data_IF_290257975687
#
_entry.id   IF_290257975687
#
_cell.length_a   1.000
_cell.length_b   1.000
_cell.length_c   1.000
_cell.angle_alpha   90.00
_cell.angle_beta   90.00
_cell.angle_gamma   90.00
#
_symmetry.space_group_name_H-M   'P 1'
#
loop_
_entity.id
_entity.type
_entity.pdbx_description
1 polymer ?
#
# COMPACT_ATOMS: atom_id res chain seq x y z
N UNK A 1 -33.11 -6.72 5.84
CA UNK A 1 -32.53 -5.64 6.36
C UNK A 1 -33.94 -5.11 7.17
N UNK A 2 -33.66 -4.56 8.90
CA UNK A 2 -35.03 -4.17 9.84
C UNK A 2 -35.26 -2.54 9.29
N UNK A 3 -36.57 -2.30 9.22
CA UNK A 3 -36.99 -1.31 9.00
C UNK A 3 -36.68 0.19 10.55
N UNK A 4 -35.76 0.23 11.04
CA UNK A 4 -35.93 0.75 12.22
C UNK A 4 -35.23 2.45 11.47
N UNK A 5 -34.18 1.91 10.35
CA UNK A 5 -33.57 3.22 9.54
C UNK A 5 -34.10 3.66 8.75
N UNK A 6 -35.49 3.78 8.11
CA UNK A 6 -35.76 4.05 6.99
C UNK A 6 -36.16 5.95 7.39
N UNK A 7 -36.29 5.97 8.41
CA UNK A 7 -36.59 7.70 8.83
C UNK A 7 -35.53 8.74 8.79
N UNK A 8 -34.05 7.60 9.11
CA UNK A 8 -32.92 8.56 9.00
C UNK A 8 -32.35 8.86 7.84
N UNK A 9 -31.30 9.96 7.57
CA UNK A 9 -31.10 10.67 6.55
C UNK A 9 -29.31 11.17 7.05
N UNK A 10 -28.74 10.62 5.70
CA UNK A 10 -27.26 10.81 5.77
C UNK A 10 -26.84 12.16 4.77
N UNK A 11 -26.23 13.41 5.14
CA UNK A 11 -25.45 14.45 4.42
C UNK A 11 -24.40 14.62 5.48
N UNK A 12 -22.99 14.46 4.83
CA UNK A 12 -21.41 15.20 4.96
C UNK A 12 -21.56 16.34 4.50
N UNK A 13 -22.65 16.70 2.95
CA UNK A 13 -22.08 17.64 2.39
C UNK A 13 -23.56 18.22 1.61
N UNK A 14 -23.90 20.21 2.10
CA UNK A 14 -24.32 21.06 1.99
C UNK A 14 -26.21 20.77 2.65
N UNK A 15 -26.54 21.91 3.71
CA UNK A 15 -27.84 21.98 4.31
C UNK A 15 -28.44 22.72 3.47
N UNK A 16 -28.10 22.53 1.77
CA UNK A 16 -29.07 23.58 1.05
C UNK A 16 -29.72 22.34 -0.04
N UNK A 17 -29.39 21.99 -0.23
CA UNK A 17 -30.95 20.30 -0.69
C UNK A 17 -31.75 20.34 0.20
N UNK A 18 -33.33 20.49 0.02
CA UNK A 18 -34.49 20.87 0.77
C UNK A 18 -34.64 19.29 0.86
N UNK A 19 -34.60 18.30 0.14
CA UNK A 19 -34.96 16.75 0.49
C UNK A 19 -33.43 15.29 0.47
N UNK A 20 -33.17 15.57 1.73
CA UNK A 20 -32.60 14.45 2.46
C UNK A 20 -32.87 13.05 1.86
N UNK A 21 -32.40 12.51 0.95
CA UNK A 21 -32.43 11.01 1.16
C UNK A 21 -32.60 10.17 2.19
N UNK A 22 -34.12 9.39 2.63
CA UNK A 22 -34.10 8.84 3.40
C UNK A 22 -33.14 7.74 3.50
N UNK A 23 -32.80 6.89 4.25
CA UNK A 23 -32.15 5.56 4.39
C UNK A 23 -33.10 4.68 4.29
N UNK A 24 -33.94 4.56 3.20
CA UNK A 24 -34.80 3.50 3.41
C UNK A 24 -34.22 1.46 2.75
N UNK A 25 -35.03 0.99 3.09
CA UNK A 25 -34.73 0.06 2.90
C UNK A 25 -34.35 -0.58 1.24
N UNK A 26 -34.78 0.08 0.45
CA UNK A 26 -34.19 0.03 -1.51
C UNK A 26 -32.78 0.62 -1.17
N UNK A 27 -32.71 2.14 -1.02
CA UNK A 27 -31.41 3.04 -0.81
C UNK A 27 -29.97 2.07 -0.07
N UNK A 28 -30.85 1.32 1.44
CA UNK A 28 -29.34 0.28 1.90
C UNK A 28 -29.11 -0.82 0.97
N UNK A 29 -30.29 -1.32 0.26
CA UNK A 29 -29.87 -2.53 -0.92
C UNK A 29 -28.81 -2.25 -1.83
N UNK A 30 -29.30 -0.78 -1.99
CA UNK A 30 -28.43 -0.62 -3.42
C UNK A 30 -27.00 -0.11 -3.12
N UNK A 31 -27.03 0.68 -1.88
CA UNK A 31 -25.17 0.86 -1.48
C UNK A 31 -24.79 -0.71 -0.79
N UNK A 32 -25.67 -1.83 -0.01
CA UNK A 32 -24.81 -2.80 -0.26
C UNK A 32 -24.38 -3.56 -1.53
N UNK A 33 -25.10 -3.62 -2.70
CA UNK A 33 -25.09 -3.73 -3.83
C UNK A 33 -23.84 -2.95 -4.30
N UNK A 34 -23.57 -1.67 -4.34
CA UNK A 34 -22.36 -1.10 -4.56
C UNK A 34 -20.97 -2.22 -3.77
N UNK A 35 -21.07 -1.87 -2.24
CA UNK A 35 -20.14 -2.58 -1.52
C UNK A 35 -19.79 -3.59 -2.19
N UNK A 36 -20.59 -4.49 -2.39
CA UNK A 36 -20.03 -5.75 -3.20
C UNK A 36 -19.94 -5.91 -4.30
N UNK A 37 -19.91 -4.93 -5.22
CA UNK A 37 -19.30 -4.89 -6.72
C UNK A 37 -17.94 -4.31 -6.24
N UNK A 38 -17.52 -3.31 -5.48
CA UNK A 38 -16.26 -2.73 -5.16
C UNK A 38 -15.41 -3.79 -4.55
N UNK A 39 -15.96 -4.27 -3.94
CA UNK A 39 -14.98 -5.70 -2.71
C UNK A 39 -14.35 -6.84 -4.09
N UNK A 40 -15.72 -6.78 -5.10
CA UNK A 40 -15.38 -7.69 -6.39
C UNK A 40 -13.97 -7.40 -6.98
N UNK A 41 -14.03 -6.24 -7.34
CA UNK A 41 -12.97 -5.04 -8.09
C UNK A 41 -11.66 -5.36 -7.81
N UNK A 42 -11.66 -4.91 -6.33
CA UNK A 42 -10.35 -5.16 -4.87
C UNK A 42 -10.13 -7.04 -5.34
N UNK A 43 -10.94 -7.75 -4.94
CA UNK A 43 -10.77 -8.97 -4.94
C UNK A 43 -10.05 -9.23 -5.87
N UNK A 44 -10.85 -8.85 -6.83
CA UNK A 44 -9.93 -9.19 -8.96
C UNK A 44 -8.60 -8.73 -8.84
N UNK A 45 -8.20 -7.68 -8.56
CA UNK A 45 -6.92 -6.91 -8.70
C UNK A 45 -5.28 -7.63 -7.53
N UNK A 46 -6.39 -7.77 -6.09
CA UNK A 46 -5.51 -8.45 -5.52
C UNK A 46 -4.98 -9.63 -5.54
N UNK A 47 -5.61 -10.63 -6.80
CA UNK A 47 -5.41 -12.00 -6.94
C UNK A 47 -3.71 -11.39 -8.23
N UNK A 48 -4.47 -10.80 -8.92
CA UNK A 48 -3.41 -9.71 -9.90
C UNK A 48 -2.19 -9.87 -8.81
N UNK A 49 -1.96 -9.04 -8.01
CA UNK A 49 -0.61 -8.93 -6.82
C UNK A 49 -0.69 -9.41 -6.06
N UNK A 50 -0.81 -10.97 -5.80
CA UNK A 50 -0.98 -11.91 -5.22
C UNK A 50 0.87 -12.19 -5.01
N UNK A 51 1.13 -12.35 -6.28
CA UNK A 51 2.74 -12.48 -6.23
C UNK A 51 3.69 -11.85 -5.71
N UNK A 52 3.04 -10.46 -5.65
CA UNK A 52 3.75 -9.13 -4.49
C UNK A 52 3.20 -9.50 -3.19
N UNK A 53 2.77 -10.52 -2.65
CA UNK A 53 1.98 -10.87 -1.33
C UNK A 53 1.03 -10.08 -0.93
N UNK A 54 0.24 -9.49 -2.11
CA UNK A 54 -1.34 -8.86 -1.80
C UNK A 54 -2.20 -9.77 -1.67
N UNK A 55 -3.09 -10.20 -0.85
CA UNK A 55 -4.39 -10.74 -0.09
C UNK A 55 -5.21 -10.20 0.31
N UNK A 56 -6.65 -10.65 -0.83
CA UNK A 56 -7.70 -10.00 -0.51
C UNK A 56 -8.57 -11.37 0.67
N UNK A 57 -9.23 -10.16 1.80
CA UNK A 57 -9.94 -10.84 2.99
C UNK A 57 -11.41 -10.62 2.52
N UNK A 58 -12.04 -11.95 2.40
CA UNK A 58 -12.67 -12.16 2.33
C UNK A 58 -13.94 -12.48 3.72
N UNK A 59 -14.82 -12.97 3.52
CA UNK A 59 -16.05 -12.53 4.82
C UNK A 59 -15.95 -11.79 5.56
N UNK A 60 -15.51 -10.28 5.76
CA UNK A 60 -15.52 -9.40 6.33
C UNK A 60 -16.86 -9.09 6.13
N UNK A 61 -17.43 -8.86 4.83
CA UNK A 61 -18.91 -8.23 4.72
C UNK A 61 -20.08 -9.06 5.49
N UNK A 62 -19.74 -10.55 5.48
CA UNK A 62 -20.55 -11.62 6.29
C UNK A 62 -20.97 -11.63 7.50
N UNK A 63 -19.96 -11.04 8.10
CA UNK A 63 -19.94 -10.26 9.54
C UNK A 63 -21.11 -9.60 9.64
N UNK A 64 -21.11 -8.96 8.79
CA UNK A 64 -22.37 -7.69 9.22
C UNK A 64 -23.47 -8.87 8.87
N UNK A 65 -23.91 -10.03 8.38
CA UNK A 65 -25.26 -10.31 7.61
C UNK A 65 -25.69 -9.27 6.76
N UNK A 66 -25.37 -8.26 5.84
CA UNK A 66 -26.08 -7.50 4.90
C UNK A 66 -26.43 -5.97 5.87
N UNK A 67 -26.36 -6.12 7.09
CA UNK A 67 -26.30 -4.72 7.97
C UNK A 67 -25.45 -3.52 7.79
N UNK A 68 -24.00 -3.66 6.97
CA UNK A 68 -23.32 -2.80 7.46
C UNK A 68 -24.51 -1.01 7.37
N UNK A 69 -25.57 -0.91 7.11
CA UNK A 69 -25.96 0.31 7.19
C UNK A 69 -27.21 0.52 7.94
N UNK A 70 -27.17 -0.58 8.67
CA UNK A 70 -28.51 -0.48 9.70
C UNK A 70 -28.57 -1.69 10.55
N UNK A 71 -28.12 -1.73 11.52
CA UNK A 71 -28.04 -2.91 12.86
C UNK A 71 -29.64 -3.58 13.33
N UNK A 72 -30.17 -3.96 14.20
CA UNK A 72 -31.27 -4.02 14.86
C UNK A 72 -30.89 -3.48 16.09
N UNK A 73 -31.55 -2.75 16.58
CA UNK A 73 -31.84 -1.54 17.54
C UNK A 73 -31.07 -0.27 17.18
N UNK A 74 -30.57 -0.18 16.21
CA UNK A 74 -29.75 1.38 15.96
C UNK A 74 -30.91 2.47 16.51
N UNK A 75 -30.60 3.39 16.96
CA UNK A 75 -31.45 4.85 17.27
C UNK A 75 -30.44 5.92 16.59
N UNK A 76 -31.13 7.05 16.72
CA UNK A 76 -31.08 7.94 15.81
C UNK A 76 -29.51 9.09 16.41
N UNK A 77 -29.61 9.01 18.03
CA UNK A 77 -28.28 8.45 18.93
C UNK A 77 -27.09 8.54 18.70
N UNK A 78 -27.17 7.16 17.90
CA UNK A 78 -25.45 6.71 17.30
C UNK A 78 -25.03 7.12 16.61
N UNK A 79 -24.59 8.52 16.66
CA UNK A 79 -23.68 9.02 15.64
C UNK A 79 -22.03 8.75 16.16
N UNK A 80 -21.01 8.57 14.68
CA UNK A 80 -19.66 7.81 15.34
C UNK A 80 -18.95 8.80 15.76
N UNK A 81 -19.17 10.18 16.40
CA UNK A 81 -18.69 10.93 17.02
C UNK A 81 -18.72 11.17 18.46
N UNK A 82 -19.36 10.17 19.15
CA UNK A 82 -19.71 10.51 20.52
C UNK A 82 -18.60 9.41 21.48
N UNK A 83 -17.26 9.89 21.83
CA UNK A 83 -16.60 9.90 22.65
C UNK A 83 -17.09 9.83 23.91
N UNK A 84 -16.89 8.96 24.53
CA UNK A 84 -17.69 9.41 26.37
C UNK A 84 -16.09 10.00 26.61
N UNK A 85 -16.15 11.44 26.31
CA UNK A 85 -15.32 12.22 27.35
C UNK A 85 -15.88 12.12 29.02
N UNK A 86 -15.98 11.13 29.68
CA UNK A 86 -15.48 11.43 30.82
C UNK A 86 -14.85 9.90 31.61
N UNK A 87 -13.90 10.10 32.15
CA UNK A 87 -13.46 9.07 33.27
C UNK A 87 -13.87 9.24 34.57
N UNK A 88 -15.42 8.58 34.99
CA UNK A 88 -15.67 7.85 36.14
C UNK A 88 -17.12 7.00 35.62
N UNK A 89 -17.13 6.20 35.89
CA UNK A 89 -18.10 4.77 36.37
C UNK A 89 -19.35 5.32 37.40
N UNK A 90 -20.66 5.82 36.53
CA UNK A 90 -21.50 5.30 37.76
C UNK A 90 -22.04 3.57 37.80
N UNK A 91 -21.26 2.95 38.84
CA UNK A 91 -21.87 2.26 39.65
C UNK A 91 -23.36 1.82 39.72
N UNK A 92 -23.50 0.36 39.56
CA UNK A 92 -23.92 -0.43 39.93
C UNK A 92 -25.31 -0.50 40.52
N UNK A 93 -26.61 -0.98 41.00
CA UNK A 93 -27.68 -1.10 41.65
C UNK A 93 -27.54 -1.24 43.07
N UNK A 94 -26.10 -1.28 43.66
CA UNK A 94 -25.91 -1.67 45.09
C UNK A 94 -25.43 -0.63 45.75
N UNK A 95 -25.70 0.17 46.02
CA UNK A 95 -25.28 1.19 46.99
C UNK A 95 -26.63 1.93 47.41
N UNK A 96 -27.91 2.03 47.67
CA UNK A 96 -28.55 2.56 48.42
C UNK A 96 -29.46 1.48 48.75
N UNK A 97 -30.54 2.14 50.64
CA UNK A 97 -31.05 1.24 51.86
C UNK A 97 -32.66 0.99 51.10
N UNK A 98 -32.77 -0.07 51.59
CA UNK A 98 -33.73 -1.26 51.86
C UNK A 98 -35.10 -0.91 51.21
N UNK A 99 -35.32 0.63 50.68
CA UNK A 99 -36.80 1.01 50.58
C UNK A 99 -37.49 1.58 48.97
N UNK A 100 -35.93 1.68 48.59
CA UNK A 100 -36.19 2.28 47.15
C UNK A 100 -36.03 1.38 45.92
N UNK A 101 -36.28 0.02 46.00
CA UNK A 101 -35.43 -1.09 45.32
C UNK A 101 -36.71 -1.43 44.26
N UNK A 102 -37.96 -1.46 45.05
CA UNK A 102 -38.84 -2.16 44.51
C UNK A 102 -39.56 -1.01 43.06
N UNK A 103 -39.44 -0.15 43.07
CA UNK A 103 -40.64 0.54 42.26
C UNK A 103 -39.90 0.88 40.18
N UNK A 104 -38.77 1.15 40.76
CA UNK A 104 -38.05 0.86 39.03
C UNK A 104 -37.47 -0.75 38.41
N UNK A 105 -37.73 -1.71 39.09
CA UNK A 105 -37.57 -2.92 38.37
C UNK A 105 -38.96 -4.09 38.22
N UNK A 106 -40.35 -2.56 38.21
CA UNK A 106 -41.79 -4.28 38.09
C UNK A 106 -42.30 -3.26 36.95
N UNK A 107 -41.97 -3.17 36.04
CA UNK A 107 -42.55 -3.16 34.36
C UNK A 107 -41.79 -3.65 33.45
N UNK A 108 -42.10 -5.08 33.07
CA UNK A 108 -41.96 -6.01 31.79
C UNK A 108 -43.25 -6.81 31.82
N UNK A 109 -44.25 -7.08 30.98
CA UNK A 109 -44.92 -8.04 30.73
C UNK A 109 -43.93 -9.08 30.30
N UNK A 110 -44.28 -10.26 30.61
CA UNK A 110 -44.08 -11.96 30.24
C UNK A 110 -44.16 -12.15 28.57
N UNK A 111 -42.88 -12.34 27.67
CA UNK A 111 -43.05 -13.12 26.54
C UNK A 111 -43.93 -14.69 26.91
N UNK A 112 -44.47 -15.30 25.69
CA UNK A 112 -44.69 -16.91 25.65
C UNK A 112 -44.06 -17.74 25.58
N UNK A 113 -43.80 -19.27 25.86
CA UNK A 113 -42.86 -20.01 26.27
C UNK A 113 -42.81 -20.91 24.81
N UNK A 114 -41.32 -21.04 24.80
CA UNK A 114 -40.92 -22.62 24.21
C UNK A 114 -40.46 -22.60 22.84
N UNK A 115 -39.22 -22.19 22.54
CA UNK A 115 -37.90 -23.16 21.82
C UNK A 115 -36.36 -22.79 22.17
N UNK A 116 -35.92 -23.94 23.34
CA UNK A 116 -34.87 -23.30 24.02
C UNK A 116 -33.38 -24.19 22.59
N UNK A 117 -32.89 -23.50 22.03
CA UNK A 117 -31.27 -23.58 21.90
C UNK A 117 -30.56 -23.28 23.42
N UNK A 118 -29.96 -24.43 23.28
CA UNK A 118 -28.90 -24.37 24.45
C UNK A 118 -27.85 -23.79 24.35
N UNK A 119 -28.38 -22.35 25.29
CA UNK A 119 -27.18 -21.49 25.47
C UNK A 119 -26.61 -22.33 26.98
N UNK A 120 -25.56 -22.91 26.53
CA UNK A 120 -24.44 -23.29 27.99
C UNK A 120 -23.68 -21.97 28.59
N UNK A 121 -24.81 -21.23 29.26
CA UNK A 121 -23.92 -20.01 29.26
C UNK A 121 -23.11 -19.45 29.05
N UNK A 122 -22.70 -18.27 28.24
CA UNK A 122 -21.28 -17.70 28.28
C UNK A 122 -20.91 -17.05 29.44
N UNK A 123 -20.32 -17.54 29.74
CA UNK A 123 -19.62 -16.89 31.20
C UNK A 123 -19.19 -15.48 31.46
N UNK A 124 -19.83 -15.30 32.42
CA UNK A 124 -19.26 -13.32 32.90
C UNK A 124 -18.23 -13.07 32.35
N UNK A 125 -17.69 -12.51 31.63
CA UNK A 125 -15.81 -11.84 31.57
C UNK A 125 -15.75 -11.31 33.09
N UNK A 126 -15.63 -12.23 33.97
CA UNK A 126 -14.86 -11.95 35.20
C UNK A 126 -13.87 -12.56 35.65
N UNK A 127 -13.28 -12.77 34.46
CA UNK A 127 -11.80 -13.69 34.37
C UNK A 127 -10.99 -12.33 33.72
N UNK A 128 -10.12 -12.13 35.00
CA UNK A 128 -8.41 -12.05 34.42
C UNK A 128 -8.14 -12.28 33.40
N UNK A 129 -8.51 -11.98 32.28
CA UNK A 129 -7.52 -12.65 31.58
C UNK A 129 -6.21 -12.58 31.74
N UNK A 130 -5.00 -13.83 32.13
CA UNK A 130 -3.87 -13.75 32.62
C UNK A 130 -3.36 -12.87 31.62
N UNK A 131 -2.40 -11.97 31.70
CA UNK A 131 -1.38 -10.77 31.42
C UNK A 131 -1.18 -11.55 30.01
N UNK A 132 -1.01 -11.06 28.80
CA UNK A 132 -0.79 -11.26 27.57
C UNK A 132 0.41 -11.93 27.63
N UNK A 133 1.13 -13.37 27.39
CA UNK A 133 2.12 -13.77 27.50
C UNK A 133 3.71 -13.26 26.28
N UNK A 134 4.23 -12.92 26.37
CA UNK A 134 5.83 -11.70 25.63
C UNK A 134 6.11 -13.15 24.77
N UNK A 135 5.82 -12.56 23.17
CA UNK A 135 5.91 -13.08 22.35
C UNK A 135 7.31 -13.89 22.00
N UNK A 136 7.64 -15.22 21.60
CA UNK A 136 8.56 -15.94 21.17
C UNK A 136 9.66 -15.27 20.74
N UNK A 137 10.90 -15.73 20.92
CA UNK A 137 11.68 -14.89 20.31
C UNK A 137 12.14 -14.50 19.08
N UNK A 138 12.27 -13.06 19.24
CA UNK A 138 12.54 -12.37 17.29
C UNK A 138 13.72 -12.69 17.05
N UNK A 139 13.64 -13.45 15.72
CA UNK A 139 14.89 -14.30 15.19
C UNK A 139 15.13 -12.74 13.38
N UNK A 140 16.51 -12.59 13.19
CA UNK A 140 16.57 -11.85 11.98
C UNK A 140 16.78 -13.12 11.23
N UNK A 141 16.30 -13.08 10.25
CA UNK A 141 16.65 -14.16 9.30
C UNK A 141 17.78 -13.77 8.11
N UNK A 142 17.55 -12.18 7.27
CA UNK A 142 18.49 -11.42 6.56
C UNK A 142 17.94 -10.57 6.28
N UNK A 143 18.75 -10.11 5.49
CA UNK A 143 18.79 -8.17 5.16
C UNK A 143 18.62 -8.11 3.56
N UNK A 144 18.02 -6.95 3.09
CA UNK A 144 18.32 -6.92 1.86
C UNK A 144 18.70 -5.19 1.83
N UNK A 145 19.02 -4.85 0.75
CA UNK A 145 19.37 -3.55 0.03
C UNK A 145 18.40 -2.41 0.73
N UNK A 146 17.12 -2.51 0.96
CA UNK A 146 15.97 -1.44 1.89
C UNK A 146 14.98 -2.29 2.26
N UNK A 147 15.27 -3.70 2.75
CA UNK A 147 14.27 -4.05 3.46
C UNK A 147 14.86 -5.66 4.48
N UNK A 148 14.41 -5.59 5.79
CA UNK A 148 14.89 -6.52 7.09
C UNK A 148 13.90 -8.18 6.51
N UNK A 149 14.35 -8.87 6.92
CA UNK A 149 13.46 -10.56 7.61
C UNK A 149 13.44 -11.08 8.65
N UNK A 150 12.22 -10.80 9.13
CA UNK A 150 12.01 -11.29 11.05
C UNK A 150 11.19 -12.40 10.72
N UNK A 151 11.77 -13.24 11.91
CA UNK A 151 10.48 -14.53 11.97
C UNK A 151 10.56 -14.11 13.38
N UNK A 152 9.08 -14.61 13.81
CA UNK A 152 9.39 -15.11 15.93
C UNK A 152 8.44 -16.12 15.79
N UNK A 153 8.40 -17.13 16.59
CA UNK A 153 7.48 -18.49 17.30
C UNK A 153 6.40 -17.69 18.07
N UNK A 154 4.85 -18.17 17.45
CA UNK A 154 3.68 -17.65 17.99
C UNK A 154 3.38 -18.02 19.38
N UNK A 155 4.07 -18.61 20.53
CA UNK A 155 3.59 -19.15 21.26
C UNK A 155 2.55 -18.26 22.62
N UNK A 156 2.02 -17.52 22.09
CA UNK A 156 1.13 -16.69 22.73
C UNK A 156 -0.26 -16.76 22.65
N UNK A 157 -0.83 -17.76 23.85
CA UNK A 157 -1.97 -18.11 24.45
C UNK A 157 -2.84 -16.64 24.49
N UNK A 158 -4.07 -16.86 23.46
CA UNK A 158 -5.11 -15.41 23.49
C UNK A 158 -4.54 -14.04 22.58
N UNK A 159 -3.69 -13.97 22.18
CA UNK A 159 -2.86 -13.34 21.43
C UNK A 159 -3.66 -13.04 19.96
N UNK A 160 -4.35 -12.26 19.82
CA UNK A 160 -4.86 -11.86 18.33
C UNK A 160 -4.60 -11.40 17.50
N UNK A 161 -2.85 -10.21 17.58
CA UNK A 161 -1.96 -10.34 16.87
C UNK A 161 -0.75 -9.70 17.02
N UNK A 162 0.46 -8.75 16.41
CA UNK A 162 1.47 -8.80 17.01
C UNK A 162 1.56 -7.25 16.46
N UNK A 163 2.78 -6.51 17.10
CA UNK A 163 3.07 -5.03 16.63
C UNK A 163 4.43 -4.78 16.66
N UNK A 164 4.74 -4.56 15.25
CA UNK A 164 6.36 -4.58 14.98
C UNK A 164 6.54 -3.32 14.52
N UNK A 165 7.74 -3.13 15.75
CA UNK A 165 8.11 -1.40 16.25
C UNK A 165 9.78 -1.79 15.13
N UNK A 166 9.77 -0.60 15.15
CA UNK A 166 11.43 -0.08 14.36
C UNK A 166 11.58 1.33 14.94
N UNK A 167 12.99 1.41 15.59
CA UNK A 167 13.65 2.34 16.50
C UNK A 167 12.50 2.81 17.48
N UNK A 168 11.91 1.88 18.01
CA UNK A 168 10.92 2.40 18.73
C UNK A 168 9.76 2.98 18.35
N UNK A 169 9.39 3.02 17.09
CA UNK A 169 8.23 3.05 16.27
C UNK A 169 7.22 2.14 15.77
N UNK A 170 6.44 2.35 15.73
CA UNK A 170 5.51 1.54 15.38
C UNK A 170 5.51 1.16 13.75
N UNK A 171 6.18 0.08 13.38
CA UNK A 171 6.43 -0.10 11.84
C UNK A 171 4.95 -1.17 10.82
N UNK A 172 4.67 -2.40 11.92
CA UNK A 172 3.55 -2.94 11.43
C UNK A 172 2.32 -3.21 12.58
N UNK A 173 1.10 -3.18 12.30
CA UNK A 173 0.57 -4.08 13.22
C UNK A 173 -0.81 -5.17 12.12
N UNK A 174 -0.19 -6.65 12.97
CA UNK A 174 -0.60 -7.53 11.96
C UNK A 174 -1.53 -8.24 13.05
N UNK A 175 -2.95 -8.25 12.46
CA UNK A 175 -4.26 -8.13 13.66
C UNK A 175 -4.98 -9.38 12.74
N UNK A 176 -5.87 -10.17 13.86
CA UNK A 176 -6.85 -11.13 13.27
C UNK A 176 -7.75 -11.13 11.85
N UNK A 177 -6.92 -10.81 10.93
CA UNK A 177 -7.79 -11.37 9.35
C UNK A 177 -6.59 -12.41 8.78
N UNK A 178 -5.34 -12.51 8.99
CA UNK A 178 -4.48 -12.32 8.33
C UNK A 178 -4.05 -13.80 8.49
N UNK A 179 -3.61 -13.90 9.92
CA UNK A 179 -2.27 -15.29 10.32
C UNK A 179 -2.20 -15.21 11.80
N UNK A 180 -3.12 -15.01 12.60
CA UNK A 180 -3.13 -15.40 14.17
C UNK A 180 -2.38 -17.16 13.81
N UNK A 181 -1.22 -17.77 14.85
CA UNK A 181 -0.64 -19.09 14.31
C UNK A 181 -0.14 -19.11 13.12
N UNK A 182 -0.50 -18.40 11.61
CA UNK A 182 0.09 -18.57 10.43
C UNK A 182 1.70 -17.65 10.04
N UNK A 183 1.23 -16.53 10.18
CA UNK A 183 2.30 -15.62 9.86
C UNK A 183 3.28 -15.32 11.22
N UNK A 184 4.05 -15.79 10.90
CA UNK A 184 5.39 -16.16 12.01
C UNK A 184 6.66 -14.90 11.27
N UNK A 185 6.20 -14.66 9.73
CA UNK A 185 7.74 -14.24 9.25
C UNK A 185 7.07 -12.99 8.61
N UNK A 186 7.65 -11.71 8.79
CA UNK A 186 7.46 -10.59 7.83
C UNK A 186 8.82 -9.82 7.55
N UNK A 187 8.82 -9.13 6.19
CA UNK A 187 9.83 -8.89 5.30
C UNK A 187 8.99 -7.08 5.73
N UNK A 188 10.07 -6.47 6.45
CA UNK A 188 9.96 -4.89 6.72
C UNK A 188 10.34 -3.89 5.81
N UNK A 189 10.00 -3.80 4.68
CA UNK A 189 10.08 -2.94 3.60
C UNK A 189 10.31 -1.49 3.63
N UNK A 190 11.19 -0.59 2.68
CA UNK A 190 10.89 0.89 2.85
C UNK A 190 11.95 1.03 3.04
N UNK A 191 13.05 0.85 3.89
CA UNK A 191 14.21 1.13 5.01
C UNK A 191 14.99 2.07 3.56
N UNK A 192 15.94 2.47 4.81
CA UNK A 192 17.56 3.35 3.83
C UNK A 192 18.18 2.14 3.53
N UNK A 193 18.60 2.06 2.69
CA UNK A 193 20.06 1.09 2.58
C UNK A 193 21.36 1.60 3.46
N UNK A 194 22.17 0.35 3.70
CA UNK A 194 23.38 0.93 4.68
C UNK A 194 23.24 1.21 6.23
N UNK A 195 21.62 0.84 6.85
CA UNK A 195 21.01 1.46 7.92
C UNK A 195 20.81 0.62 9.30
N UNK A 196 20.89 0.52 10.07
CA UNK A 196 20.84 -0.35 10.92
C UNK A 196 19.68 0.12 11.96
N UNK A 197 18.63 -0.67 12.35
CA UNK A 197 17.42 -0.75 12.60
C UNK A 197 17.11 -1.89 13.92
N UNK A 198 16.85 -1.01 14.91
CA UNK A 198 16.19 -2.21 16.21
C UNK A 198 15.02 -2.41 16.17
N UNK A 199 15.13 -4.06 16.27
CA UNK A 199 13.31 -4.38 15.90
C UNK A 199 12.74 -4.89 17.12
N UNK A 200 11.79 -4.44 17.30
CA UNK A 200 10.70 -4.92 18.82
C UNK A 200 9.16 -5.87 18.29
N UNK A 201 8.95 -6.66 18.98
CA UNK A 201 7.46 -7.15 18.80
C UNK A 201 6.66 -7.28 20.13
N UNK A 202 5.61 -7.15 20.33
CA UNK A 202 4.90 -7.03 21.16
C UNK A 202 3.29 -8.04 20.43
N UNK A 203 2.94 -8.90 21.38
CA UNK A 203 1.54 -9.32 21.26
C UNK A 203 1.01 -8.28 21.19
N UNK A 204 -0.44 -8.62 20.52
CA UNK A 204 -1.88 -7.85 20.85
C UNK A 204 -3.25 -8.48 21.67
N UNK A 205 -3.66 -8.36 22.17
CA UNK A 205 -5.36 -8.77 22.38
C UNK A 205 -6.57 -8.38 22.25
N UNK A 206 -7.61 -8.99 21.96
CA UNK A 206 -8.69 -8.52 21.49
C UNK A 206 -9.11 -7.61 22.29
N UNK A 207 -9.11 -7.00 22.62
CA UNK A 207 -9.25 -5.61 23.11
C UNK A 207 -8.07 -4.30 23.15
N UNK A 208 -6.93 -4.68 22.32
CA UNK A 208 -6.50 -3.90 21.95
C UNK A 208 -4.75 -3.66 23.05
N UNK A 209 -5.32 -4.14 24.10
CA UNK A 209 -3.83 -4.07 24.86
C UNK A 209 -2.46 -4.65 24.18
N UNK A 210 -1.47 -4.62 25.04
CA UNK A 210 0.03 -5.06 24.21
C UNK A 210 0.77 -6.25 25.62
N UNK A 211 1.24 -7.23 25.09
CA UNK A 211 2.17 -7.91 25.63
C UNK A 211 3.57 -7.05 26.33
N UNK A 212 3.79 -7.20 27.43
CA UNK A 212 5.62 -7.39 27.43
C UNK A 212 6.36 -7.20 26.03
N UNK A 213 7.42 -6.28 25.80
CA UNK A 213 8.23 -6.77 24.62
C UNK A 213 9.06 -7.48 24.73
N UNK A 214 9.11 -8.36 23.79
CA UNK A 214 10.04 -9.43 23.74
C UNK A 214 11.40 -8.82 23.83
N UNK A 215 12.59 -9.80 22.75
CA UNK A 215 14.16 -9.05 22.88
C UNK A 215 14.24 -8.17 21.58
N UNK A 216 15.33 -7.61 21.89
CA UNK A 216 15.10 -6.50 20.50
C UNK A 216 16.38 -7.35 19.41
N UNK A 217 16.09 -7.21 18.46
CA UNK A 217 16.92 -7.37 17.06
C UNK A 217 17.23 -6.29 16.27
N UNK A 218 19.23 -6.26 16.74
CA UNK A 218 19.53 -4.83 15.50
C UNK A 218 19.98 -5.67 14.67
N UNK A 219 19.79 -5.32 13.38
CA UNK A 219 20.23 -5.50 11.94
C UNK A 219 20.40 -4.32 10.55
N UNK A 220 21.16 -4.88 10.20
CA UNK A 220 21.47 -3.13 9.14
C UNK A 220 21.07 -3.81 7.81
N UNK A 221 20.63 -3.04 7.17
CA UNK A 221 20.55 -3.38 5.77
C UNK A 221 21.67 -3.33 4.70
N UNK A 222 21.75 -3.78 3.20
CA UNK A 222 22.67 -3.76 2.84
C UNK A 222 23.42 -2.72 2.30
N UNK A 223 24.35 -2.30 1.88
CA UNK A 223 24.84 -0.91 1.32
C UNK A 223 24.66 -1.25 0.08
N UNK A 224 24.65 -0.15 -0.71
CA UNK A 224 24.32 -0.25 -2.32
C UNK A 224 25.85 0.30 -3.20
N UNK A 225 25.92 -0.40 -4.12
CA UNK A 225 27.00 -0.25 -4.94
C UNK A 225 27.51 1.12 -5.74
N UNK A 226 28.42 1.12 -5.72
CA UNK A 226 29.38 2.57 -6.46
C UNK A 226 28.29 3.83 -5.78
N UNK A 227 28.65 4.21 -4.61
CA UNK A 227 28.47 5.23 -3.92
C UNK A 227 27.15 5.59 -3.80
N UNK A 228 26.20 4.74 -3.92
CA UNK A 228 24.21 4.84 -3.61
C UNK A 228 23.65 4.57 -4.71
N UNK A 229 24.08 3.94 -6.26
CA UNK A 229 23.50 3.42 -7.18
C UNK A 229 22.00 2.39 -6.82
N UNK A 230 21.61 2.81 -7.09
CA UNK A 230 20.02 1.88 -7.07
C UNK A 230 19.78 0.70 -8.37
N UNK A 231 20.32 1.47 -9.43
CA UNK A 231 21.07 1.07 -10.74
C UNK A 231 22.28 0.22 -10.77
N UNK A 232 22.64 -1.00 -10.67
CA UNK A 232 23.88 -1.59 -10.51
C UNK A 232 24.82 -1.61 -12.31
N UNK A 233 23.93 -2.13 -12.87
CA UNK A 233 24.20 -2.39 -14.23
C UNK A 233 23.06 -1.94 -15.71
N UNK A 234 23.48 -1.80 -16.49
CA UNK A 234 22.98 -1.73 -17.98
C UNK A 234 23.12 -2.72 -19.06
N UNK A 235 22.68 -3.00 -19.84
CA UNK A 235 23.17 -3.51 -20.87
C UNK A 235 21.84 -3.51 -22.43
N UNK A 236 22.59 -3.16 -23.34
CA UNK A 236 21.23 -3.43 -24.62
C UNK A 236 21.97 -4.36 -25.95
N UNK A 237 21.14 -5.27 -26.35
CA UNK A 237 21.35 -5.92 -27.54
C UNK A 237 20.06 -5.50 -28.69
N UNK A 238 20.51 -4.95 -29.38
CA UNK A 238 19.82 -4.47 -30.53
C UNK A 238 19.91 -5.25 -32.24
N UNK A 239 18.96 -5.63 -32.69
CA UNK A 239 18.50 -5.81 -33.92
C UNK A 239 17.63 -5.13 -35.02
N UNK A 240 18.23 -5.41 -35.64
CA UNK A 240 16.96 -4.27 -37.00
C UNK A 240 15.56 -4.44 -36.49
N UNK A 241 14.87 -5.39 -35.48
CA UNK A 241 13.51 -5.39 -35.67
C UNK A 241 13.18 -4.96 -34.22
N UNK A 242 14.12 -5.52 -33.42
CA UNK A 242 13.94 -5.40 -31.52
C UNK A 242 14.97 -5.35 -31.08
N UNK A 243 14.65 -4.83 -30.09
CA UNK A 243 15.89 -4.38 -29.02
C UNK A 243 15.25 -5.38 -27.52
N UNK A 244 16.48 -5.97 -27.09
CA UNK A 244 16.72 -6.45 -25.62
C UNK A 244 17.52 -5.23 -24.65
N UNK A 245 16.82 -4.50 -23.55
CA UNK A 245 17.58 -4.17 -22.79
C UNK A 245 17.00 -4.82 -21.19
N UNK A 246 18.47 -4.81 -20.67
CA UNK A 246 19.29 -5.72 -19.57
C UNK A 246 19.29 -4.43 -18.70
N UNK A 247 18.54 -4.39 -17.33
CA UNK A 247 19.12 -3.94 -15.69
C UNK A 247 19.19 -4.16 -14.53
N UNK A 248 20.04 -4.18 -13.85
CA UNK A 248 20.38 -4.63 -12.05
C UNK A 248 19.25 -3.64 -11.54
N UNK A 249 17.94 -3.39 -11.01
CA UNK A 249 17.60 -2.87 -10.24
C UNK A 249 17.75 -3.36 -8.89
N UNK A 250 17.83 -2.92 -7.95
CA UNK A 250 18.59 -3.39 -6.51
C UNK A 250 17.17 -3.00 -5.31
N UNK A 251 16.53 -1.94 -6.09
CA UNK A 251 15.46 -1.32 -4.77
C UNK A 251 14.07 -1.63 -5.93
N UNK A 252 13.15 -1.96 -5.00
CA UNK A 252 11.75 -1.55 -5.58
C UNK A 252 11.35 -0.49 -5.86
N UNK A 253 11.11 -0.19 -7.26
CA UNK A 253 10.37 1.17 -7.46
C UNK A 253 8.79 1.02 -8.29
N UNK A 254 8.11 2.01 -8.27
CA UNK A 254 6.84 2.10 -8.38
C UNK A 254 6.75 2.07 -10.06
N UNK A 255 7.64 2.67 -10.40
CA UNK A 255 8.04 3.12 -12.27
C UNK A 255 9.10 2.90 -12.58
N UNK A 256 9.56 1.55 -13.36
CA UNK A 256 10.51 1.56 -14.38
C UNK A 256 10.38 2.38 -15.58
N UNK A 257 10.94 2.40 -16.20
CA UNK A 257 11.29 3.00 -17.81
C UNK A 257 11.75 3.29 -18.34
N UNK A 258 12.11 2.55 -19.99
CA UNK A 258 13.44 2.59 -20.68
C UNK A 258 12.90 3.97 -21.70
N UNK A 259 13.67 4.80 -21.65
CA UNK A 259 13.90 6.05 -22.85
C UNK A 259 14.70 6.18 -23.72
N UNK A 260 14.48 5.76 -25.46
CA UNK A 260 15.20 5.58 -26.28
C UNK A 260 15.43 7.08 -26.95
N UNK A 261 16.66 7.19 -27.05
CA UNK A 261 16.81 8.76 -27.50
C UNK A 261 17.69 8.60 -28.44
N UNK A 262 18.28 9.84 -29.52
CA UNK A 262 19.03 9.73 -30.67
C UNK A 262 19.96 10.99 -30.78
N UNK A 263 19.58 12.00 -29.77
CA UNK A 263 20.36 13.56 -29.99
C UNK A 263 20.90 13.55 -28.40
N UNK A 264 21.76 14.58 -28.43
CA UNK A 264 22.34 15.00 -26.90
C UNK A 264 22.28 16.30 -26.65
N UNK A 265 22.30 16.72 -28.31
CA UNK A 265 22.22 18.11 -28.51
C UNK A 265 20.80 19.33 -28.54
N UNK A 266 19.96 18.63 -27.78
CA UNK A 266 18.53 19.10 -27.48
C UNK A 266 17.34 18.04 -28.69
N UNK A 267 16.03 18.83 -28.79
CA UNK A 267 15.23 18.09 -29.22
C UNK A 267 14.39 18.95 -30.60
N UNK A 268 14.34 18.25 -31.72
CA UNK A 268 14.16 18.76 -32.91
C UNK A 268 12.14 19.09 -32.77
N UNK A 269 11.98 19.82 -31.98
CA UNK A 269 10.64 20.74 -32.14
C UNK A 269 9.67 20.70 -33.30
N UNK A 270 10.63 20.43 -34.23
CA UNK A 270 9.72 21.21 -35.45
C UNK A 270 9.08 19.94 -36.02
N UNK A 271 10.29 18.90 -36.69
CA UNK A 271 10.14 17.82 -37.21
C UNK A 271 10.26 16.61 -36.25
N UNK A 272 10.48 16.11 -35.51
CA UNK A 272 10.86 15.00 -34.54
C UNK A 272 10.93 15.66 -33.21
N UNK A 273 9.84 15.69 -32.57
CA UNK A 273 9.51 16.18 -31.06
C UNK A 273 9.78 14.77 -30.52
N UNK A 274 10.45 15.38 -28.95
CA UNK A 274 10.83 14.28 -28.28
C UNK A 274 10.85 14.79 -26.67
N UNK A 275 10.61 13.82 -25.74
CA UNK A 275 10.33 14.43 -24.41
C UNK A 275 12.14 14.69 -23.99
N UNK A 276 12.42 15.68 -23.82
CA UNK A 276 13.89 16.27 -22.84
C UNK A 276 13.83 15.82 -21.40
N UNK A 277 15.05 14.93 -21.25
CA UNK A 277 15.37 14.25 -19.94
C UNK A 277 16.74 14.85 -19.82
N UNK A 278 16.95 15.35 -18.22
CA UNK A 278 18.04 16.73 -17.97
C UNK A 278 17.95 17.98 -18.84
N UNK A 279 17.23 18.49 -17.83
CA UNK A 279 16.59 19.95 -18.12
C UNK A 279 17.27 20.72 -18.61
N UNK A 280 18.14 20.88 -18.71
CA UNK A 280 18.75 22.38 -19.49
C UNK A 280 18.92 22.48 -20.82
N UNK A 281 18.66 23.59 -20.64
CA UNK A 281 18.15 23.97 -22.38
C UNK A 281 19.27 23.90 -23.57
N UNK A 282 20.22 23.46 -23.03
CA UNK A 282 21.56 23.29 -23.74
C UNK A 282 21.82 21.93 -23.82
N UNK A 283 21.83 21.09 -22.60
CA UNK A 283 22.20 19.41 -22.37
C UNK A 283 20.77 18.85 -21.81
N UNK A 284 19.86 18.61 -22.61
CA UNK A 284 19.21 17.64 -22.80
C UNK A 284 19.28 16.59 -23.95
N UNK A 285 18.69 15.14 -23.49
CA UNK A 285 18.65 13.91 -24.61
C UNK A 285 17.49 14.35 -24.81
N UNK A 286 16.69 14.37 -25.99
CA UNK A 286 15.53 13.84 -26.56
C UNK A 286 15.08 12.34 -26.57
N UNK A 287 14.20 11.91 -25.83
CA UNK A 287 13.41 11.09 -25.77
C UNK A 287 12.29 11.36 -26.87
N UNK A 288 12.19 10.00 -27.99
CA UNK A 288 11.29 9.60 -28.78
C UNK A 288 10.26 8.57 -28.46
N UNK A 289 10.66 7.48 -27.72
CA UNK A 289 9.91 5.89 -27.11
C UNK A 289 10.15 6.35 -25.84
N UNK A 290 9.30 5.56 -25.30
CA UNK A 290 9.10 5.23 -23.69
C UNK A 290 8.87 3.88 -23.86
N UNK A 291 9.30 2.79 -22.48
CA UNK A 291 8.73 1.88 -22.50
C UNK A 291 8.52 1.97 -20.44
N UNK A 292 6.79 1.63 -20.64
CA UNK A 292 6.41 1.59 -19.26
C UNK A 292 5.61 0.38 -18.75
N UNK A 293 5.96 -0.37 -17.76
CA UNK A 293 5.06 -1.67 -17.87
C UNK A 293 5.33 -2.62 -19.05
N UNK A 294 4.62 -2.67 -19.69
CA UNK A 294 4.17 -4.00 -20.93
C UNK A 294 3.91 -3.01 -22.03
N UNK A 295 4.26 -1.83 -21.68
CA UNK A 295 3.44 -1.04 -22.86
C UNK A 295 4.88 0.10 -23.93
N UNK A 296 5.01 -0.57 -25.16
CA UNK A 296 5.74 0.86 -25.84
C UNK A 296 5.21 2.29 -26.50
N UNK A 297 5.36 3.22 -25.76
CA UNK A 297 4.67 4.49 -26.52
C UNK A 297 5.73 4.91 -27.19
N UNK A 298 5.19 5.96 -27.74
CA UNK A 298 5.59 7.20 -29.24
C UNK A 298 5.09 8.25 -28.50
N UNK A 299 5.93 9.50 -28.11
CA UNK A 299 5.93 10.61 -27.76
C UNK A 299 5.19 11.45 -28.80
N UNK A 300 3.80 11.70 -28.65
CA UNK A 300 3.00 12.83 -29.15
C UNK A 300 2.99 14.39 -29.01
N UNK A 301 3.87 14.97 -27.78
CA UNK A 301 3.54 16.35 -27.43
C UNK A 301 3.87 16.92 -28.42
N UNK A 302 3.24 18.33 -28.62
CA UNK A 302 3.57 19.14 -29.63
C UNK A 302 4.00 20.57 -28.98
N UNK A 303 4.96 21.38 -29.39
CA UNK A 303 5.83 22.44 -28.77
C UNK A 303 6.34 23.02 -29.87
N UNK A 304 6.14 24.40 -29.85
CA UNK A 304 6.26 25.15 -31.30
C UNK A 304 7.20 26.18 -30.73
N UNK A 305 8.15 26.23 -29.60
CA UNK A 305 9.44 26.83 -29.02
C UNK A 305 10.49 25.90 -28.11
N UNK A 306 11.49 25.86 -28.28
CA UNK A 306 12.49 25.40 -27.46
C UNK A 306 12.72 25.53 -26.20
N UNK A 307 11.65 24.65 -25.34
CA UNK A 307 11.41 24.93 -23.83
C UNK A 307 11.78 23.39 -23.20
N UNK A 308 12.00 23.94 -21.76
CA UNK A 308 12.32 22.47 -20.95
C UNK A 308 10.53 22.19 -20.27
N UNK A 309 9.98 22.48 -20.60
CA UNK A 309 8.36 22.40 -20.08
C UNK A 309 7.49 21.60 -21.40
N UNK A 310 8.32 20.52 -21.81
CA UNK A 310 7.49 19.90 -22.83
C UNK A 310 6.35 18.86 -22.18
N UNK A 311 5.41 18.67 -22.88
CA UNK A 311 3.79 18.47 -22.23
C UNK A 311 4.26 16.39 -22.44
N UNK A 312 4.01 16.05 -21.08
CA UNK A 312 3.92 14.42 -20.86
C UNK A 312 3.02 13.93 -21.31
N UNK A 313 3.34 13.63 -23.09
CA UNK A 313 2.28 13.43 -23.97
C UNK A 313 2.59 11.98 -24.73
N UNK A 314 2.02 11.00 -24.80
CA UNK A 314 2.63 9.79 -25.32
C UNK A 314 1.50 8.50 -25.59
N UNK A 315 1.49 8.20 -26.55
CA UNK A 315 0.82 7.52 -27.33
C UNK A 315 1.20 5.56 -27.37
N UNK A 316 0.24 4.98 -27.04
CA UNK A 316 1.18 3.74 -27.11
C UNK A 316 1.01 2.67 -28.41
N UNK A 317 2.41 2.16 -28.69
CA UNK A 317 2.16 1.98 -30.02
C UNK A 317 2.83 0.07 -30.37
N UNK A 318 2.65 -0.25 -29.14
CA UNK A 318 2.79 -1.69 -29.33
C UNK A 318 3.52 -2.43 -27.68
N UNK A 319 3.59 -3.60 -27.74
CA UNK A 319 3.79 -4.49 -26.18
C UNK A 319 4.94 -4.78 -26.44
N UNK A 320 5.40 -5.08 -25.14
CA UNK A 320 6.95 -4.72 -24.40
C UNK A 320 6.98 -6.51 -23.63
N UNK A 321 7.52 -7.01 -23.70
CA UNK A 321 7.88 -8.44 -22.87
C UNK A 321 8.63 -8.23 -21.68
N UNK A 322 8.09 -7.94 -20.57
CA UNK A 322 8.72 -7.56 -19.65
C UNK A 322 8.88 -8.99 -18.48
N UNK A 323 10.19 -9.57 -18.16
CA UNK A 323 11.10 -10.26 -17.19
C UNK A 323 11.88 -10.08 -15.85
N UNK A 324 11.17 -10.40 -14.91
CA UNK A 324 12.30 -9.92 -13.83
C UNK A 324 12.77 -11.49 -12.78
N UNK A 325 13.69 -11.29 -13.11
CA UNK A 325 14.49 -12.64 -11.81
C UNK A 325 15.29 -12.06 -10.57
N UNK A 326 14.63 -11.94 -9.61
CA UNK A 326 15.46 -10.98 -8.75
C UNK A 326 15.26 -9.52 -8.66
N UNK A 327 16.61 -9.43 -9.06
CA UNK A 327 17.04 -8.08 -9.40
C UNK A 327 17.30 -8.00 -10.91
N UNK A 328 17.21 -8.83 -11.53
CA UNK A 328 17.64 -8.20 -12.92
C UNK A 328 16.34 -8.33 -13.98
N UNK A 329 15.84 -7.27 -14.22
CA UNK A 329 14.79 -6.87 -15.61
C UNK A 329 15.82 -6.79 -16.86
N UNK A 330 14.52 -7.44 -17.39
CA UNK A 330 14.78 -7.43 -18.74
C UNK A 330 13.64 -7.49 -19.86
N UNK A 331 13.65 -5.91 -20.39
CA UNK A 331 12.80 -6.11 -21.60
C UNK A 331 13.03 -6.05 -23.03
N UNK A 332 12.22 -6.80 -23.78
CA UNK A 332 11.84 -6.82 -25.29
C UNK A 332 11.09 -6.16 -26.15
N UNK A 333 11.91 -5.02 -26.49
CA UNK A 333 11.00 -3.98 -27.16
C UNK A 333 10.69 -4.27 -28.69
N UNK A 334 9.45 -4.10 -29.14
CA UNK A 334 9.59 -4.71 -30.64
C UNK A 334 9.48 -3.19 -31.45
N UNK A 335 10.81 -2.53 -31.36
CA UNK A 335 11.79 -1.95 -32.20
C UNK A 335 12.86 -1.85 -32.13
N UNK A 336 13.64 -1.48 -32.97
CA UNK A 336 15.22 -2.00 -33.51
C UNK A 336 15.80 -1.11 -34.27
N UNK A 337 17.05 -1.09 -34.47
CA UNK A 337 17.76 -0.02 -35.59
C UNK A 337 17.21 0.45 -36.97
N UNK A 338 16.39 -0.55 -37.22
CA UNK A 338 15.55 -0.53 -38.57
C UNK A 338 14.40 1.24 -38.54
N UNK A 339 13.91 1.66 -37.39
CA UNK A 339 13.51 2.37 -36.84
C UNK A 339 13.99 3.78 -35.98
N UNK A 340 14.56 3.51 -35.24
CA UNK A 340 15.65 4.19 -34.49
C UNK A 340 17.12 3.85 -34.45
N UNK A 341 17.91 4.53 -33.77
CA UNK A 341 19.00 4.10 -32.74
C UNK A 341 18.35 3.57 -31.47
N UNK A 342 18.34 2.60 -31.20
CA UNK A 342 17.88 1.82 -30.19
C UNK A 342 19.16 1.14 -29.23
N UNK A 343 20.15 1.64 -29.58
CA UNK A 343 21.14 1.66 -28.47
C UNK A 343 21.59 2.60 -27.94
N UNK A 344 20.98 3.70 -27.87
CA UNK A 344 21.06 5.03 -26.94
C UNK A 344 19.73 5.12 -25.90
N UNK A 345 19.71 4.64 -24.68
CA UNK A 345 18.26 4.64 -23.62
C UNK A 345 19.04 5.08 -22.23
N UNK A 346 17.85 5.49 -21.57
CA UNK A 346 17.90 5.95 -20.35
C UNK A 346 17.14 4.57 -19.80
N UNK A 347 17.90 4.13 -18.34
CA UNK A 347 17.12 3.27 -17.06
C UNK A 347 16.61 4.50 -16.00
N UNK A 348 15.36 4.93 -16.32
CA UNK A 348 14.91 5.72 -14.87
C UNK A 348 13.65 5.09 -13.83
N UNK A 349 14.39 5.00 -12.81
CA UNK A 349 13.36 4.67 -11.81
C UNK A 349 12.73 5.49 -10.98
N UNK A 350 11.45 5.69 -10.40
CA UNK A 350 11.10 6.29 -9.73
C UNK A 350 10.13 5.78 -8.81
N UNK A 351 9.28 6.57 -7.69
CA UNK A 351 8.38 5.82 -7.06
C UNK A 351 8.93 5.96 -5.34
N UNK A 352 8.94 4.74 -4.88
CA UNK A 352 9.60 4.24 -3.65
C UNK A 352 10.86 4.75 -3.50
N UNK A 353 12.32 4.69 -4.29
CA UNK A 353 13.46 5.13 -3.76
C UNK A 353 13.86 6.24 -4.22
N UNK A 354 14.93 6.71 -4.22
CA UNK A 354 15.45 7.56 -4.64
C UNK A 354 15.17 7.86 -6.12
N UNK A 355 15.08 9.33 -6.78
CA UNK A 355 14.50 9.01 -8.31
C UNK A 355 16.37 8.55 -8.90
N UNK A 356 16.46 8.03 -10.19
CA UNK A 356 17.80 7.78 -10.73
C UNK A 356 17.45 7.41 -12.14
N UNK A 357 18.18 8.09 -13.05
CA UNK A 357 18.40 8.39 -14.53
C UNK A 357 19.62 7.61 -15.02
N UNK A 358 19.47 6.48 -15.61
CA UNK A 358 20.95 5.88 -15.78
C UNK A 358 20.89 6.22 -17.59
N UNK A 359 22.26 6.81 -17.82
CA UNK A 359 22.23 6.84 -19.61
C UNK A 359 23.39 5.74 -20.13
N UNK A 360 23.23 5.32 -21.03
CA UNK A 360 23.55 4.44 -21.76
C UNK A 360 23.63 4.84 -23.18
N UNK A 361 24.89 5.46 -24.20
CA UNK A 361 26.20 5.82 -23.51
C UNK A 361 25.77 7.00 -22.33
N UNK A 362 26.70 7.69 -21.92
CA UNK A 362 26.61 9.11 -21.14
C UNK A 362 27.10 9.86 -22.00
N UNK A 363 26.38 10.88 -22.13
CA UNK A 363 25.79 11.77 -22.76
C UNK A 363 27.22 13.15 -22.94
N UNK A 364 27.47 13.60 -24.41
CA UNK A 364 28.90 14.39 -24.26
C UNK A 364 28.52 15.66 -23.86
N UNK A 365 27.37 15.94 -22.98
CA UNK A 365 27.55 17.09 -21.97
C UNK A 365 27.61 17.22 -21.16
N UNK A 366 27.87 16.14 -20.28
CA UNK A 366 28.84 16.21 -19.05
C UNK A 366 29.75 17.08 -18.28
N UNK A 367 29.85 17.63 -19.99
CA UNK A 367 31.74 18.41 -19.70
C UNK A 367 30.71 19.95 -19.10
N UNK A 368 29.75 20.17 -19.32
CA UNK A 368 29.14 21.63 -19.81
C UNK A 368 28.32 21.67 -17.86
N UNK A 369 28.66 20.79 -17.29
CA UNK A 369 27.65 21.17 -15.97
C UNK A 369 26.29 20.70 -16.20
N UNK A 370 25.83 19.59 -16.69
CA UNK A 370 24.41 19.48 -16.81
C UNK A 370 23.83 19.44 -14.80
N UNK A 371 22.80 19.02 -14.57
CA UNK A 371 22.70 18.93 -13.01
C UNK A 371 23.40 17.83 -12.74
N UNK A 372 24.42 17.52 -12.56
CA UNK A 372 25.55 16.99 -12.32
C UNK A 372 25.47 17.13 -10.53
N UNK A 373 24.41 16.90 -9.76
CA UNK A 373 24.31 16.61 -8.14
C UNK A 373 24.15 15.22 -8.11
N UNK A 374 24.61 14.69 -7.15
CA UNK A 374 24.11 13.36 -6.78
C UNK A 374 23.07 13.71 -6.25
N UNK A 375 22.66 15.09 -6.16
CA UNK A 375 20.89 15.18 -5.67
C UNK A 375 19.82 14.93 -7.17
N UNK A 376 20.41 15.37 -7.91
CA UNK A 376 19.59 14.72 -9.20
C UNK A 376 18.74 13.62 -9.71
N UNK A 377 19.83 12.14 -9.02
CA UNK A 377 18.99 11.07 -9.62
C UNK A 377 20.07 10.51 -11.00
N UNK A 378 21.00 11.28 -11.88
CA UNK A 378 21.45 11.03 -12.80
C UNK A 378 22.89 10.63 -12.96
N UNK A 379 23.02 9.14 -13.35
CA UNK A 379 24.36 8.75 -13.31
C UNK A 379 24.68 8.30 -14.90
N UNK A 380 26.03 7.36 -14.97
CA UNK A 380 25.81 6.21 -15.92
C UNK A 380 27.00 5.12 -15.24
N UNK A 381 26.80 4.00 -15.76
CA UNK A 381 27.36 3.02 -15.60
C UNK A 381 28.22 2.11 -16.55
#
# INVERSE_FOLDING_TARGET
MSPECNDYTWAYWNSFISEQPLLDVALRTQLNDMTTQVNAVIKAAAVELERMGVIFVDGLQDMYNGHRYCEAGANKEQTEYSRPTSSTPPNSCWTLSSLARAWWCRRRPTAPPRGTPLDTGTSPYNELEPPLPIPGPLVWLGSDYTSLKVIWNPNEVNAVGYRLYLNGAIAYSITAAIAINVMTTVTLGGLSPDTTYDIALTALSGDGTESGTGNIVSAATLSLPHAGQTVSSTSVSASNTSTTYEAVILVPYSYTRIFIWNSDQGCDWGTDPGWPINYNKWCNVCNHYMVEGETLFRYTGNITDPTMDAPWSWSPIGDVVVTQDGYNYTWIVPIGMSTTDTSQYVVQVQGYGPFGSVFQPCPACDSLGGPDGVSSGRYCI
#
